data_IF_402823595596
#
_entry.id   IF_402823595596
#
_cell.length_a   1.000
_cell.length_b   1.000
_cell.length_c   1.000
_cell.angle_alpha   90.00
_cell.angle_beta   90.00
_cell.angle_gamma   90.00
#
_symmetry.space_group_name_H-M   'P 1'
#
loop_
_entity.id
_entity.type
_entity.pdbx_description
1 polymer ?
#
# COMPACT_ATOMS: atom_id res chain seq x y z
N UNK A 1 10.97 4.67 -1.37
CA UNK A 1 12.04 4.54 -2.22
C UNK A 1 12.19 4.30 -3.93
N UNK A 2 12.53 4.83 -4.74
CA UNK A 2 12.06 4.93 -5.85
C UNK A 2 13.16 3.80 -6.49
N UNK A 3 13.49 2.77 -7.00
CA UNK A 3 14.62 2.42 -8.09
C UNK A 3 14.69 2.85 -9.29
N UNK A 4 16.00 3.43 -10.00
CA UNK A 4 16.21 3.84 -10.58
C UNK A 4 17.41 3.19 -11.82
N UNK A 5 17.81 2.24 -11.00
CA UNK A 5 18.51 1.13 -11.31
C UNK A 5 18.13 -0.01 -13.35
N UNK A 6 16.88 0.33 -12.94
CA UNK A 6 16.57 -0.09 -14.68
C UNK A 6 15.71 0.49 -15.35
N UNK A 7 16.41 0.91 -16.51
CA UNK A 7 15.44 2.08 -17.35
C UNK A 7 14.17 1.34 -17.60
N UNK A 8 13.68 0.50 -17.63
CA UNK A 8 12.65 -0.57 -17.98
C UNK A 8 11.48 -0.87 -16.94
N UNK A 9 11.89 -0.36 -15.88
CA UNK A 9 11.36 -0.64 -14.23
C UNK A 9 11.55 0.81 -13.75
N UNK A 10 10.26 0.96 -12.66
CA UNK A 10 9.67 1.83 -11.73
C UNK A 10 9.00 0.59 -11.00
N UNK A 11 9.95 0.66 -9.81
CA UNK A 11 9.02 0.67 -8.64
C UNK A 11 9.14 1.77 -7.09
N UNK A 12 7.56 1.72 -6.32
CA UNK A 12 7.19 2.50 -5.58
C UNK A 12 6.98 1.66 -4.44
N UNK A 13 7.84 1.91 -3.50
CA UNK A 13 7.51 1.21 -2.05
C UNK A 13 6.83 2.30 -0.49
N UNK A 14 5.87 2.07 -0.27
CA UNK A 14 5.19 3.19 0.44
C UNK A 14 5.36 2.03 1.90
N UNK A 15 5.29 2.72 2.98
CA UNK A 15 5.36 2.01 4.05
C UNK A 15 4.14 3.27 5.10
N UNK A 16 3.71 2.62 5.82
CA UNK A 16 3.25 3.36 7.17
C UNK A 16 3.50 4.33 7.52
N UNK A 17 3.04 5.82 8.08
CA UNK A 17 3.97 6.58 8.54
C UNK A 17 3.64 7.42 9.20
N UNK A 18 3.46 7.65 10.70
CA UNK A 18 3.23 8.81 11.68
C UNK A 18 2.24 10.01 10.84
N UNK A 19 1.34 10.84 11.71
CA UNK A 19 0.84 11.84 11.28
C UNK A 19 1.87 13.29 11.09
N UNK A 20 1.57 13.65 10.01
CA UNK A 20 2.00 14.96 9.01
C UNK A 20 1.88 15.88 9.95
N UNK A 21 2.85 16.22 11.13
CA UNK A 21 3.06 17.53 11.68
C UNK A 21 3.12 17.00 13.23
N UNK A 22 2.89 16.15 13.80
CA UNK A 22 2.72 15.88 14.87
C UNK A 22 3.61 14.51 15.15
N UNK A 23 5.09 14.88 15.51
CA UNK A 23 6.17 14.03 15.38
C UNK A 23 6.37 12.99 16.96
N UNK A 24 5.67 14.02 17.50
CA UNK A 24 5.94 13.84 19.30
C UNK A 24 5.05 12.58 19.53
N UNK A 25 3.69 12.58 18.80
CA UNK A 25 2.77 11.26 19.34
C UNK A 25 3.11 9.86 19.57
N UNK A 26 4.28 9.91 19.08
CA UNK A 26 4.71 8.24 19.03
C UNK A 26 3.89 7.20 18.41
N UNK A 27 2.66 7.31 18.12
CA UNK A 27 1.68 6.32 17.21
C UNK A 27 1.52 6.34 16.15
N UNK A 28 1.91 5.28 15.74
CA UNK A 28 1.08 5.23 13.76
C UNK A 28 -0.15 5.56 14.16
N UNK A 29 -0.81 6.48 13.51
CA UNK A 29 -2.06 6.51 13.27
C UNK A 29 -2.49 6.03 12.12
N UNK A 30 -1.44 5.23 11.33
CA UNK A 30 -2.02 4.71 10.42
C UNK A 30 -2.90 3.00 10.58
N UNK A 31 -3.74 3.03 9.50
CA UNK A 31 -4.47 1.61 10.09
C UNK A 31 -3.51 0.24 9.58
N UNK A 32 -2.35 0.10 9.31
CA UNK A 32 -1.46 -0.76 9.55
C UNK A 32 -0.41 -0.44 10.36
N UNK A 33 0.14 -1.87 10.99
CA UNK A 33 1.70 -1.98 11.50
C UNK A 33 2.77 -1.65 10.63
N UNK A 34 3.58 -0.75 11.69
CA UNK A 34 5.28 -0.34 10.99
C UNK A 34 5.38 -1.14 9.82
N UNK A 35 5.33 -2.71 10.28
CA UNK A 35 5.87 -4.00 9.36
C UNK A 35 5.22 -3.96 8.16
N UNK A 36 4.12 -3.04 8.20
CA UNK A 36 3.44 -3.70 6.29
C UNK A 36 4.49 -2.40 5.74
N UNK A 37 4.80 -3.28 4.37
CA UNK A 37 4.50 -2.25 2.95
C UNK A 37 3.99 -3.06 1.98
N UNK A 38 3.42 -1.60 0.66
CA UNK A 38 2.89 -1.58 -0.48
C UNK A 38 3.77 -1.47 -1.08
N UNK A 39 4.01 -2.22 -2.14
CA UNK A 39 5.08 -2.24 -3.45
C UNK A 39 4.56 -1.87 -4.52
N UNK A 40 4.65 -1.43 -5.40
CA UNK A 40 4.34 -0.77 -6.70
C UNK A 40 5.29 -0.99 -7.50
N UNK A 41 4.82 -1.94 -8.88
CA UNK A 41 5.90 -1.94 -9.84
C UNK A 41 5.80 -1.95 -11.12
N UNK A 42 5.97 -0.80 -11.93
CA UNK A 42 5.62 -0.95 -13.76
C UNK A 42 6.66 -1.29 -13.92
N UNK A 43 6.37 -2.09 -14.99
CA UNK A 43 7.96 -2.53 -15.72
C UNK A 43 7.39 -2.58 -17.37
N UNK A 44 8.40 -2.44 -18.56
CA UNK A 44 8.28 -2.84 -19.65
C UNK A 44 9.05 -3.80 -19.90
N UNK A 45 8.26 -4.43 -20.94
CA UNK A 45 9.03 -5.22 -21.54
C UNK A 45 9.33 -4.99 -23.43
N UNK A 46 9.74 -5.91 -24.37
CA UNK A 46 9.30 -5.72 -25.29
C UNK A 46 8.49 -5.38 -26.36
N UNK A 47 7.17 -5.92 -25.79
CA UNK A 47 5.80 -5.89 -26.59
C UNK A 47 4.84 -5.92 -25.25
N UNK A 48 5.15 -5.54 -23.83
CA UNK A 48 3.85 -5.56 -23.19
C UNK A 48 4.72 -3.81 -22.20
N UNK A 49 3.70 -3.92 -21.67
CA UNK A 49 3.89 -2.89 -20.47
C UNK A 49 2.73 -3.67 -19.05
N UNK A 50 3.47 -3.92 -18.20
CA UNK A 50 3.36 -4.57 -16.70
C UNK A 50 2.87 -3.87 -15.46
N UNK A 51 1.93 -3.72 -14.61
CA UNK A 51 1.71 -3.39 -13.64
C UNK A 51 1.14 -4.29 -12.47
N UNK A 52 2.29 -4.26 -11.17
CA UNK A 52 1.95 -5.36 -9.90
C UNK A 52 1.94 -4.61 -8.74
N UNK A 53 1.14 -5.39 -7.81
CA UNK A 53 0.93 -4.16 -6.40
C UNK A 53 1.42 -5.36 -5.45
N UNK A 54 2.27 -5.39 -4.64
CA UNK A 54 2.54 -5.66 -3.97
C UNK A 54 2.32 -6.03 -2.29
N UNK A 55 1.56 -6.24 -1.38
CA UNK A 55 1.09 -6.09 -0.06
C UNK A 55 1.89 -7.06 0.75
N UNK A 56 2.67 -6.84 1.46
CA UNK A 56 3.35 -7.31 2.71
C UNK A 56 2.77 -7.32 4.51
N UNK A 57 3.04 -8.08 5.28
CA UNK A 57 2.84 -7.97 6.16
C UNK A 57 1.50 -6.92 6.94
N UNK A 58 0.22 -7.20 6.21
CA UNK A 58 -0.85 -6.05 5.96
C UNK A 58 -1.76 -5.98 6.84
N UNK A 59 -1.00 -6.34 8.66
CA UNK A 59 -1.66 -6.39 9.30
C UNK A 59 -2.34 -5.13 10.57
N UNK A 60 -3.35 -5.48 10.91
CA UNK A 60 -4.09 -4.02 11.45
C UNK A 60 -3.07 -3.36 12.88
N UNK A 61 -3.40 -2.20 12.76
CA UNK A 61 -2.52 -1.36 13.57
C UNK A 61 -3.32 -1.91 14.80
N UNK A 62 -2.59 -2.35 16.38
CA UNK A 62 -3.64 -2.88 17.57
C UNK A 62 -3.04 -1.74 18.48
N UNK A 63 -1.95 -0.93 18.33
CA UNK A 63 -1.21 -0.18 19.58
C UNK A 63 -1.82 0.97 19.37
N UNK A 64 -3.03 0.64 19.58
CA UNK A 64 -4.55 2.05 19.77
C UNK A 64 -5.49 1.84 20.93
N UNK A 65 -5.98 2.76 21.37
CA UNK A 65 -7.35 2.31 22.18
C UNK A 65 -8.73 1.31 21.21
N UNK A 66 -9.00 0.57 22.52
CA UNK A 66 -10.23 0.02 22.17
C UNK A 66 -10.71 -0.11 20.71
N UNK A 67 -11.34 1.08 20.96
CA UNK A 67 -12.56 2.07 19.66
C UNK A 67 -11.67 2.02 18.37
N UNK A 68 -10.31 2.35 18.76
CA UNK A 68 -9.59 2.35 17.12
C UNK A 68 -8.87 1.52 16.66
N UNK A 69 -8.65 0.10 17.67
CA UNK A 69 -8.57 -1.04 17.46
C UNK A 69 -9.51 -1.99 16.57
N UNK A 70 -10.60 -1.46 17.26
CA UNK A 70 -11.79 -1.81 16.36
C UNK A 70 -12.17 -1.85 15.00
N UNK A 71 -12.07 -0.48 14.38
CA UNK A 71 -11.92 -0.06 13.59
C UNK A 71 -11.24 -0.74 12.27
N UNK A 72 -9.70 -0.56 13.31
CA UNK A 72 -8.61 -0.88 12.63
C UNK A 72 -8.91 -2.11 12.04
N UNK A 73 -9.46 -3.26 12.87
CA UNK A 73 -9.46 -4.61 12.51
C UNK A 73 -10.84 -4.39 11.22
N UNK A 74 -12.25 -4.04 11.16
CA UNK A 74 -12.44 -3.55 10.76
C UNK A 74 -12.84 -3.45 8.95
N UNK A 75 -11.53 -2.15 9.06
CA UNK A 75 -10.72 -1.58 7.55
C UNK A 75 -9.66 -3.28 7.43
N UNK A 76 -8.98 -3.55 8.20
CA UNK A 76 -8.44 -4.39 7.78
C UNK A 76 -9.22 -5.87 6.92
N UNK A 77 -10.36 -6.53 7.72
CA UNK A 77 -11.05 -7.41 6.96
C UNK A 77 -11.69 -6.94 5.95
N UNK A 78 -12.52 -5.71 5.64
CA UNK A 78 -12.95 -5.45 4.43
C UNK A 78 -12.10 -5.07 3.67
N UNK A 79 -10.58 -4.61 4.12
CA UNK A 79 -9.82 -4.56 2.69
C UNK A 79 -8.95 -6.02 2.24
N UNK A 80 -9.16 -7.16 3.04
CA UNK A 80 -8.83 -8.58 2.93
C UNK A 80 -10.09 -9.08 2.32
N UNK A 81 -11.17 -8.66 2.50
CA UNK A 81 -12.52 -9.31 1.84
C UNK A 81 -12.91 -8.98 0.33
N UNK A 82 -11.96 -7.86 -0.36
CA UNK A 82 -12.12 -7.45 -1.27
C UNK A 82 -12.32 -5.85 -1.99
N UNK A 83 -12.15 -4.90 -1.08
CA UNK A 83 -12.27 -3.83 -1.56
C UNK A 83 -10.93 -3.23 -1.99
N UNK A 84 -10.24 -3.66 -1.41
CA UNK A 84 -8.48 -2.81 -2.30
C UNK A 84 -7.95 -3.65 -3.81
N UNK A 85 -8.74 -5.15 -3.42
CA UNK A 85 -8.30 -5.83 -4.37
C UNK A 85 -8.85 -5.20 -6.09
N UNK A 86 -10.50 -5.03 -5.62
CA UNK A 86 -10.98 -3.66 -7.12
C UNK A 86 -10.63 -2.63 -7.10
N UNK A 87 -9.82 -1.57 -6.21
CA UNK A 87 -9.67 -0.60 -6.30
C UNK A 87 -7.48 -0.63 -7.03
N UNK A 88 -7.05 -1.76 -6.59
CA UNK A 88 -5.75 -2.41 -7.31
C UNK A 88 -5.89 -2.83 -8.46
N UNK A 89 -7.13 -3.28 -8.71
CA UNK A 89 -7.07 -3.99 -10.41
C UNK A 89 -7.27 -2.41 -10.94
N UNK A 90 -8.26 -1.83 -10.74
CA UNK A 90 -8.70 -0.81 -11.72
C UNK A 90 -7.55 0.12 -11.70
N UNK A 91 -6.61 0.24 -10.55
CA UNK A 91 -5.37 1.35 -10.70
C UNK A 91 -4.17 0.73 -11.49
N UNK A 92 -4.27 -0.80 -11.74
CA UNK A 92 -3.45 -1.31 -12.35
C UNK A 92 -3.86 -1.13 -13.49
N UNK A 93 -5.18 -1.77 -13.91
CA UNK A 93 -6.05 -1.28 -15.59
C UNK A 93 -6.10 -0.11 -16.30
N UNK A 94 -5.66 0.96 -15.51
CA UNK A 94 -5.74 2.46 -15.65
C UNK A 94 -4.02 2.34 -16.38
N UNK A 95 -3.26 2.06 -15.68
CA UNK A 95 -1.84 2.59 -15.67
C UNK A 95 -1.42 1.93 -17.37
N UNK A 96 -1.67 0.57 -17.40
CA UNK A 96 -1.21 -0.13 -18.30
C UNK A 96 -1.85 0.04 -19.43
N UNK A 97 -3.20 0.46 -19.58
CA UNK A 97 -4.06 0.89 -20.55
C UNK A 97 -4.50 2.51 -20.60
N UNK A 98 -3.15 3.12 -20.20
CA UNK A 98 -3.31 4.71 -20.69
C UNK A 98 -3.22 5.46 -22.43
N UNK A 99 -4.53 5.59 -22.58
CA UNK A 99 -5.27 6.11 -24.37
C UNK A 99 -4.93 7.38 -24.07
#
# INVERSE_FOLDING_TARGET
MIDKTNPNRVMIQCRPSKLPGNEFAGNIVHFHSVGTTSTFVISKGSDYVKMAIYGRNEKPNQNTDIVNSVKNMFIAFGRRVGASKIQWKQLTDGMVNLK
#
